data_IF_050842279942
#
_entry.id   IF_050842279942
#
_cell.length_a   1.000
_cell.length_b   1.000
_cell.length_c   1.000
_cell.angle_alpha   90.00
_cell.angle_beta   90.00
_cell.angle_gamma   90.00
#
_symmetry.space_group_name_H-M   'P 1'
#
loop_
_entity.id
_entity.type
_entity.pdbx_description
1 polymer ?
#
# COMPACT_ATOMS: atom_id res chain seq x y z
N UNK A 1 7.43 -0.92 -10.96
CA UNK A 1 6.00 -0.38 -12.20
C UNK A 1 5.56 0.73 -11.87
N UNK A 2 5.16 1.27 -10.62
CA UNK A 2 4.52 2.60 -10.67
C UNK A 2 2.66 2.39 -10.20
N UNK A 3 2.43 1.60 -10.77
CA UNK A 3 0.95 1.21 -10.59
C UNK A 3 -0.14 1.69 -9.49
N UNK A 4 0.95 1.65 -8.04
CA UNK A 4 0.24 2.10 -6.71
C UNK A 4 0.29 3.78 -6.59
N UNK A 5 1.28 4.01 -7.42
CA UNK A 5 1.40 5.85 -7.11
C UNK A 5 0.77 6.14 -8.22
N UNK A 6 -0.15 5.33 -9.11
CA UNK A 6 -0.96 6.10 -10.16
C UNK A 6 -2.42 5.90 -9.97
N UNK A 7 -2.93 4.65 -8.79
CA UNK A 7 -3.83 4.73 -8.35
C UNK A 7 -4.44 5.29 -6.96
N UNK A 8 -3.02 5.55 -6.54
CA UNK A 8 -3.31 5.85 -5.03
C UNK A 8 -1.69 7.59 -4.62
N UNK A 9 -2.08 8.22 -5.57
CA UNK A 9 -1.30 9.45 -5.52
C UNK A 9 -0.81 9.75 -4.27
N UNK A 10 -2.28 10.06 -3.42
CA UNK A 10 -1.83 10.44 -1.96
C UNK A 10 -1.08 9.97 -1.10
N UNK A 11 -1.10 8.43 -1.05
CA UNK A 11 -0.51 7.69 -0.40
C UNK A 11 1.04 7.16 -0.88
N UNK A 12 1.07 6.99 -2.33
CA UNK A 12 2.34 6.12 -3.01
C UNK A 12 3.03 7.01 -4.01
N UNK A 13 4.76 7.26 -3.34
CA UNK A 13 5.22 7.79 -4.65
C UNK A 13 6.48 6.77 -5.02
N UNK A 14 6.71 7.19 -6.51
CA UNK A 14 8.19 6.33 -7.37
C UNK A 14 9.66 7.30 -6.37
N UNK A 15 10.30 6.47 -5.61
CA UNK A 15 11.66 6.78 -5.49
C UNK A 15 12.34 6.95 -6.62
N UNK A 16 13.81 7.25 -6.49
CA UNK A 16 14.74 7.42 -7.49
C UNK A 16 15.62 6.01 -7.97
N UNK A 17 15.53 5.20 -6.36
CA UNK A 17 15.66 3.54 -6.51
C UNK A 17 14.77 2.68 -7.51
N UNK A 18 14.00 3.34 -8.41
CA UNK A 18 12.46 2.71 -8.82
C UNK A 18 11.70 1.88 -8.19
N UNK A 19 12.01 1.76 -6.87
CA UNK A 19 10.86 1.44 -6.02
C UNK A 19 9.59 2.30 -5.82
N UNK A 20 8.79 1.81 -5.04
CA UNK A 20 7.19 2.79 -4.53
C UNK A 20 7.95 2.55 -3.03
N UNK A 21 7.35 3.88 -2.58
CA UNK A 21 7.35 4.26 -0.95
C UNK A 21 5.74 4.30 -0.42
N UNK A 22 5.20 3.91 0.48
CA UNK A 22 3.82 4.52 1.08
C UNK A 22 4.28 5.86 1.81
N UNK A 23 3.47 6.91 1.37
CA UNK A 23 3.37 8.37 2.30
C UNK A 23 2.97 8.18 3.54
N UNK A 24 2.20 7.41 4.66
CA UNK A 24 1.37 6.64 5.18
C UNK A 24 1.46 5.36 5.31
N UNK A 25 1.69 4.74 6.50
CA UNK A 25 1.28 3.32 6.59
C UNK A 25 0.11 2.97 7.51
N UNK A 26 -0.44 3.91 8.42
CA UNK A 26 -1.53 3.76 9.17
C UNK A 26 -2.58 4.91 7.93
N UNK A 27 -3.77 3.70 7.82
CA UNK A 27 -4.62 4.28 7.02
C UNK A 27 -6.09 4.13 7.86
N UNK A 28 -6.85 5.15 7.77
CA UNK A 28 -8.80 4.73 8.98
C UNK A 28 -9.41 4.25 7.77
N UNK A 29 -8.99 4.57 6.66
CA UNK A 29 -9.91 3.20 6.17
C UNK A 29 -9.03 2.36 4.51
N UNK A 30 -9.49 1.53 3.72
CA UNK A 30 -8.70 0.88 3.05
C UNK A 30 -8.67 1.40 1.47
N UNK A 31 -9.23 2.35 1.21
CA UNK A 31 -9.55 3.50 0.43
C UNK A 31 -9.13 2.53 -1.24
N UNK A 32 -8.05 3.74 -1.76
CA UNK A 32 -7.18 3.44 -3.03
C UNK A 32 -6.34 2.64 -2.33
N UNK A 33 -5.97 2.24 -1.34
CA UNK A 33 -4.47 1.10 -1.02
C UNK A 33 -5.03 0.11 -1.25
N UNK A 34 -6.24 -0.67 -1.10
CA UNK A 34 -6.88 -1.76 -1.70
C UNK A 34 -6.48 -2.15 -3.14
N UNK A 35 -6.92 -1.38 -3.99
CA UNK A 35 -6.70 -1.44 -5.27
C UNK A 35 -5.25 -1.76 -5.78
N UNK A 36 -4.39 -0.68 -5.15
CA UNK A 36 -3.16 -0.43 -5.46
C UNK A 36 -2.24 -2.08 -4.84
N UNK A 37 -2.74 -2.44 -4.21
CA UNK A 37 -2.06 -3.63 -3.75
C UNK A 37 -2.48 -5.09 -4.91
N UNK A 38 -3.89 -4.95 -4.88
CA UNK A 38 -4.29 -5.72 -5.50
C UNK A 38 -4.00 -5.99 -7.48
N UNK A 39 -3.34 -4.10 -7.56
CA UNK A 39 -3.40 -4.46 -9.08
C UNK A 39 -1.39 -4.27 -9.12
N UNK A 40 -1.09 -4.62 -7.87
CA UNK A 40 0.60 -4.42 -8.24
C UNK A 40 1.18 -6.22 -8.72
N UNK A 41 1.60 -6.04 -10.01
CA UNK A 41 2.28 -7.33 -10.51
C UNK A 41 3.06 -8.36 -9.58
N UNK A 42 3.94 -7.44 -8.87
CA UNK A 42 4.68 -8.23 -7.73
C UNK A 42 4.43 -8.56 -6.60
N UNK A 43 3.33 -8.38 -6.27
CA UNK A 43 2.18 -8.87 -4.71
C UNK A 43 3.03 -8.25 -3.67
N UNK A 44 3.23 -6.87 -3.80
CA UNK A 44 4.62 -6.60 -2.43
C UNK A 44 3.64 -5.53 -1.90
N UNK A 45 2.62 -5.07 -1.70
CA UNK A 45 1.86 -4.41 -0.83
C UNK A 45 1.27 -5.21 0.13
N UNK A 46 1.00 -5.19 1.07
CA UNK A 46 0.43 -5.77 2.18
C UNK A 46 -0.23 -5.10 3.26
N UNK A 47 -1.41 -5.00 3.63
CA UNK A 47 -2.24 -4.85 4.44
C UNK A 47 -2.71 -4.98 5.17
N UNK A 48 -2.89 -4.70 6.76
CA UNK A 48 -2.60 -5.30 8.35
C UNK A 48 -3.46 -4.44 8.81
N UNK A 49 -4.60 -5.59 9.44
CA UNK A 49 -5.67 -5.15 10.65
C UNK A 49 -4.61 -5.22 11.94
N UNK A 50 -4.42 -3.99 13.02
CA UNK A 50 -3.94 -4.19 13.72
C UNK A 50 -5.15 -3.92 15.10
N UNK A 51 -5.29 -4.93 15.86
CA UNK A 51 -6.22 -5.04 17.05
C UNK A 51 -5.51 -5.58 18.43
N UNK A 52 -5.82 -5.06 19.28
CA UNK A 52 -5.30 -5.51 20.56
C UNK A 52 -3.35 -5.82 20.69
N UNK A 53 -2.84 -5.32 20.06
CA UNK A 53 -0.96 -5.62 20.09
C UNK A 53 -0.91 -7.14 18.73
N UNK A 54 -1.79 -7.86 18.34
CA UNK A 54 -1.88 -8.58 17.35
C UNK A 54 -1.89 -7.82 15.83
N UNK A 55 -1.46 -8.51 14.73
CA UNK A 55 -1.11 -7.98 13.28
C UNK A 55 -1.58 -9.01 12.53
N UNK A 56 -2.62 -8.86 12.40
CA UNK A 56 -3.41 -9.58 10.99
C UNK A 56 -3.58 -9.16 9.43
N UNK A 57 -2.44 -9.92 8.41
CA UNK A 57 -2.21 -9.82 7.54
C UNK A 57 -3.93 -9.92 6.60
N UNK A 58 -4.40 -8.43 6.03
CA UNK A 58 -5.93 -8.44 5.47
C UNK A 58 -5.42 -9.52 3.55
N UNK A 59 -4.02 -8.71 2.98
CA UNK A 59 -3.72 -8.67 1.58
C UNK A 59 -2.94 -9.47 1.74
#
# INVERSE_FOLDING_TARGET
>A
CGVCAGLCPDNWEMAEDGKSNPLSTELDDLGCNLEAAQSCPVNCIHIYEMSDGEKKQLI
#
